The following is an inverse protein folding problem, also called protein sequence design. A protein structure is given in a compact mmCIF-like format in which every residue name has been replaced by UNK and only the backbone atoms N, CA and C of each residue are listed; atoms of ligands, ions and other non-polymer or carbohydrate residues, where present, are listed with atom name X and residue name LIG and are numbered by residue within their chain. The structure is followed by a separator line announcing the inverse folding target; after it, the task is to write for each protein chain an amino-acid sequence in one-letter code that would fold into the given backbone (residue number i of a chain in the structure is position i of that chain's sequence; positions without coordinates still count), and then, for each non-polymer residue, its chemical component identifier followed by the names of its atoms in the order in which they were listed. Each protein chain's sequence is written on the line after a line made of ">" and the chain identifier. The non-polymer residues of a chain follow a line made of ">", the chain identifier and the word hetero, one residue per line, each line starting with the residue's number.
data_IF_471060876911
#
_entry.id   IF_471060876911
#
_cell.length_a   1.000
_cell.length_b   1.000
_cell.length_c   1.000
_cell.angle_alpha   90.00
_cell.angle_beta   90.00
_cell.angle_gamma   90.00
#
_symmetry.space_group_name_H-M   'P 1'
#
loop_
_entity.id
_entity.type
_entity.pdbx_description
1 polymer ?
#
# COMPACT_ATOMS: atom_id res chain seq x y z
N UNK A 1 40.59 -28.33 15.49
CA UNK A 1 38.89 -27.30 15.40
C UNK A 1 38.46 -28.41 14.26
N UNK A 2 37.46 -29.03 14.46
CA UNK A 2 36.57 -29.71 13.47
C UNK A 2 35.49 -28.75 13.21
N UNK A 3 35.46 -28.39 11.46
CA UNK A 3 34.91 -27.07 10.88
C UNK A 3 33.22 -28.83 10.65
N UNK A 4 32.42 -28.39 10.37
CA UNK A 4 31.42 -29.07 9.68
C UNK A 4 31.12 -28.21 8.41
N UNK A 5 31.27 -29.34 7.25
CA UNK A 5 31.02 -29.36 6.00
C UNK A 5 30.12 -28.11 5.60
N UNK A 6 30.93 -27.71 4.54
CA UNK A 6 29.63 -26.12 3.62
C UNK A 6 28.38 -26.67 3.19
N UNK A 7 27.31 -26.37 3.74
CA UNK A 7 26.50 -26.43 2.52
C UNK A 7 26.37 -26.35 1.53
N UNK A 8 25.80 -27.30 0.65
CA UNK A 8 25.61 -26.89 -1.12
C UNK A 8 24.20 -26.32 -0.91
N UNK A 9 24.10 -25.45 -1.63
CA UNK A 9 22.95 -24.50 -2.32
C UNK A 9 21.78 -25.63 -2.85
N UNK A 10 20.61 -25.40 -2.38
CA UNK A 10 19.34 -26.66 -3.16
C UNK A 10 19.15 -25.73 -4.41
N UNK A 11 18.52 -26.40 -5.14
CA UNK A 11 17.64 -26.45 -6.38
C UNK A 11 16.96 -24.93 -6.52
N UNK A 12 17.51 -23.98 -7.59
CA UNK A 12 16.69 -22.70 -7.76
C UNK A 12 15.22 -22.85 -8.13
N UNK A 13 14.32 -22.81 -7.15
CA UNK A 13 12.56 -22.61 -7.36
C UNK A 13 12.29 -21.53 -7.83
N UNK A 14 11.76 -21.20 -9.65
CA UNK A 14 11.46 -20.47 -10.06
C UNK A 14 10.06 -19.36 -8.96
N UNK A 15 10.08 -18.45 -8.01
CA UNK A 15 9.46 -17.55 -7.47
C UNK A 15 7.99 -16.90 -8.65
N UNK A 16 7.23 -17.21 -8.50
CA UNK A 16 5.99 -17.17 -8.95
C UNK A 16 4.79 -16.44 -8.11
N UNK A 17 4.65 -15.25 -8.33
CA UNK A 17 3.89 -14.03 -7.32
C UNK A 17 2.56 -15.19 -7.93
N UNK A 18 1.68 -15.20 -6.61
CA UNK A 18 0.42 -16.08 -6.84
C UNK A 18 -0.72 -15.10 -7.64
N UNK A 19 -1.73 -15.69 -8.34
CA UNK A 19 -2.75 -14.83 -8.84
C UNK A 19 -3.47 -14.41 -7.99
N UNK A 20 -4.32 -12.55 -8.02
CA UNK A 20 -4.90 -12.54 -6.89
C UNK A 20 -6.67 -12.85 -7.27
N UNK A 21 -6.69 -13.35 -6.03
CA UNK A 21 -8.39 -13.17 -5.95
C UNK A 21 -9.32 -12.06 -5.81
N UNK A 22 -10.25 -11.55 -7.09
CA UNK A 22 -10.69 -10.99 -7.53
C UNK A 22 -12.43 -10.82 -6.57
N UNK A 23 -13.03 -10.32 -5.91
CA UNK A 23 -13.95 -9.45 -5.20
C UNK A 23 -14.56 -8.32 -5.31
N UNK A 24 -15.94 -8.00 -5.37
CA UNK A 24 -15.94 -6.34 -4.83
C UNK A 24 -16.77 -6.23 -3.46
N UNK A 25 -16.52 -4.73 -3.40
CA UNK A 25 -16.48 -4.39 -1.84
C UNK A 25 -18.41 -3.65 -2.38
N UNK A 26 -18.73 -3.76 -0.87
CA UNK A 26 -20.57 -3.00 -1.12
C UNK A 26 -20.51 -1.83 -1.55
N UNK A 27 -19.24 -1.24 -1.54
CA UNK A 27 -19.20 0.35 -2.21
C UNK A 27 -19.11 0.28 -3.28
N UNK A 28 -18.77 -0.59 -4.16
CA UNK A 28 -18.46 -1.19 -5.63
C UNK A 28 -16.71 -1.34 -5.82
N UNK A 29 -16.02 -1.18 -4.67
CA UNK A 29 -14.18 -1.16 -5.15
C UNK A 29 -13.94 -2.71 -5.61
N UNK A 30 -13.30 -2.71 -6.22
CA UNK A 30 -12.79 -4.00 -6.83
C UNK A 30 -11.83 -4.16 -5.29
N UNK A 31 -12.20 -5.23 -5.08
CA UNK A 31 -10.62 -6.03 -4.23
C UNK A 31 -9.76 -7.07 -4.55
N UNK A 32 -8.69 -6.86 -4.70
CA UNK A 32 -7.95 -8.18 -4.76
C UNK A 32 -7.19 -8.26 -3.84
N UNK A 33 -7.14 -9.88 -3.56
CA UNK A 33 -6.67 -10.61 -2.13
C UNK A 33 -5.83 -11.45 -2.70
N UNK A 34 -4.25 -11.26 -2.54
CA UNK A 34 -3.21 -12.01 -2.65
C UNK A 34 -2.64 -12.74 -0.92
N UNK A 35 -3.31 -13.81 -0.43
CA UNK A 35 -2.77 -14.57 0.58
C UNK A 35 -1.35 -15.27 0.09
N UNK A 36 -0.33 -14.40 0.96
CA UNK A 36 1.30 -15.18 1.02
C UNK A 36 1.47 -15.92 2.46
N UNK A 37 1.54 -17.04 2.82
CA UNK A 37 2.22 -17.49 3.79
C UNK A 37 3.36 -17.65 4.23
N UNK A 38 3.58 -16.82 5.15
CA UNK A 38 5.28 -16.53 6.29
C UNK A 38 5.27 -15.48 5.89
N UNK A 39 4.33 -14.46 5.25
CA UNK A 39 4.32 -12.76 6.05
C UNK A 39 3.77 -12.52 6.59
N UNK A 40 4.42 -11.76 7.71
CA UNK A 40 4.00 -11.35 9.23
C UNK A 40 3.36 -9.48 8.79
N UNK A 41 3.05 -9.13 7.62
CA UNK A 41 2.70 -8.05 7.55
C UNK A 41 1.62 -7.94 6.47
N UNK A 42 0.65 -7.20 6.31
CA UNK A 42 -0.48 -6.89 5.51
C UNK A 42 -0.35 -5.56 4.55
N UNK A 43 -0.03 -5.78 2.97
CA UNK A 43 0.29 -4.32 2.56
C UNK A 43 -1.38 -4.09 2.06
N UNK A 44 -1.94 -2.84 1.52
CA UNK A 44 -2.84 -2.43 1.07
C UNK A 44 -2.26 -1.10 0.24
N UNK A 45 -3.06 -1.10 -0.97
CA UNK A 45 -2.90 -0.14 -1.70
C UNK A 45 -4.15 0.31 -2.70
N UNK A 46 -4.71 1.69 -2.65
CA UNK A 46 -5.55 1.60 -3.29
C UNK A 46 -5.19 2.72 -4.22
N UNK A 47 -6.35 2.03 -5.83
CA UNK A 47 -6.08 2.61 -6.63
C UNK A 47 -7.61 4.01 -6.81
N UNK A 48 -7.03 5.36 -6.93
CA UNK A 48 -8.56 5.91 -7.32
C UNK A 48 -8.06 6.74 -9.06
N UNK A 49 -9.13 6.44 -9.98
CA UNK A 49 -9.07 6.98 -11.14
C UNK A 49 -9.58 8.19 -11.59
N UNK A 50 -8.11 9.13 -10.78
CA UNK A 50 -8.30 10.14 -10.80
C UNK A 50 -6.97 11.40 -11.28
N UNK A 51 -7.23 11.02 -12.35
CA UNK A 51 -6.43 12.26 -13.46
C UNK A 51 -6.06 13.29 -13.19
N UNK A 52 -4.63 13.42 -13.61
CA UNK A 52 -4.40 14.84 -13.53
C UNK A 52 -5.16 16.11 -14.28
N UNK A 53 -5.25 15.23 -15.54
CA UNK A 53 -5.86 16.07 -16.46
C UNK A 53 -7.32 16.57 -16.39
N UNK A 54 -7.95 16.30 -15.41
CA UNK A 54 -9.38 16.41 -15.31
C UNK A 54 -9.31 17.51 -13.45
N UNK A 55 -7.95 17.84 -13.48
CA UNK A 55 -7.93 19.33 -12.40
C UNK A 55 -8.65 20.32 -13.16
N UNK A 56 -9.30 21.51 -12.53
CA UNK A 56 -10.20 22.34 -12.74
C UNK A 56 -9.08 23.15 -13.48
N UNK A 57 -9.31 23.82 -14.60
CA UNK A 57 -8.38 25.25 -15.06
C UNK A 57 -8.15 26.09 -14.44
N UNK A 58 -6.84 26.46 -14.05
CA UNK A 58 -6.39 27.80 -13.06
C UNK A 58 -6.16 26.50 -11.37
N UNK A 59 -6.70 25.21 -10.82
CA UNK A 59 -6.71 24.82 -9.89
C UNK A 59 -5.59 23.92 -10.21
N UNK A 60 -4.67 23.79 -10.40
CA UNK A 60 -3.29 22.95 -11.24
C UNK A 60 -2.73 22.61 -9.61
N UNK A 61 -2.52 21.67 -9.50
CA UNK A 61 -1.75 20.62 -8.31
C UNK A 61 -2.57 20.09 -6.79
N UNK A 62 -4.12 20.27 -7.19
CA UNK A 62 -5.75 19.76 -6.21
C UNK A 62 -5.18 18.12 -6.12
N UNK A 63 -4.80 17.48 -6.84
CA UNK A 63 -4.63 15.88 -6.61
C UNK A 63 -3.43 15.59 -5.30
N UNK A 64 -2.35 16.52 -6.18
CA UNK A 64 -0.99 16.30 -4.77
C UNK A 64 -1.05 17.10 -3.33
N UNK A 65 -1.98 18.42 -3.58
CA UNK A 65 -1.99 18.41 -2.52
C UNK A 65 -3.01 18.09 -1.52
N UNK A 66 -4.39 17.34 -2.18
CA UNK A 66 -5.05 16.54 -1.90
C UNK A 66 -4.26 14.78 -0.95
N UNK A 67 -3.40 14.33 -1.66
CA UNK A 67 -2.47 13.23 -1.53
C UNK A 67 -1.72 13.70 -0.46
N UNK A 68 -1.20 14.61 -0.57
CA UNK A 68 -0.37 15.13 1.06
C UNK A 68 -1.52 15.28 2.51
N UNK A 69 -2.58 15.91 2.03
CA UNK A 69 -3.73 15.66 3.09
C UNK A 69 -4.41 15.22 3.86
N UNK A 70 -4.49 13.62 2.72
CA UNK A 70 -4.59 13.12 3.78
C UNK A 70 -3.81 12.26 5.20
N UNK A 71 -2.76 12.70 5.24
CA UNK A 71 -1.74 12.90 6.64
C UNK A 71 -2.64 13.47 7.74
N UNK A 72 -3.31 14.57 7.26
CA UNK A 72 -3.32 15.53 8.26
C UNK A 72 -4.52 15.18 9.32
N UNK A 73 -5.27 13.96 9.16
CA UNK A 73 -6.43 13.12 10.19
C UNK A 73 -7.59 13.09 9.62
N UNK A 74 -8.81 13.16 10.41
CA UNK A 74 -9.46 12.36 9.63
C UNK A 74 -11.35 12.79 9.92
N UNK A 75 -12.34 12.71 10.44
CA UNK A 75 -12.99 13.33 10.77
C UNK A 75 -13.42 12.13 12.12
N UNK A 76 -12.57 11.61 12.76
CA UNK A 76 -12.87 10.84 13.81
C UNK A 76 -11.26 10.97 14.40
N UNK A 77 -10.26 11.67 13.93
CA UNK A 77 -9.02 11.89 14.64
C UNK A 77 -7.95 12.86 14.14
N UNK A 78 -7.96 13.82 14.87
CA UNK A 78 -6.95 14.93 14.84
C UNK A 78 -5.46 13.93 13.87
N UNK A 79 -5.22 15.18 13.05
CA UNK A 79 -3.43 15.11 12.61
C UNK A 79 -3.01 14.09 13.72
N UNK A 80 -2.55 15.00 14.85
CA UNK A 80 -1.83 14.11 15.95
C UNK A 80 -2.36 12.83 16.59
N UNK A 81 -3.46 12.45 16.76
CA UNK A 81 -4.20 10.71 16.75
C UNK A 81 -4.10 9.91 16.05
N UNK A 82 -3.88 10.48 14.60
CA UNK A 82 -3.67 9.71 13.41
C UNK A 82 -2.61 9.05 13.48
N UNK A 83 -1.52 10.05 13.05
CA UNK A 83 -0.60 9.56 13.45
C UNK A 83 0.19 8.63 14.81
N UNK A 84 -0.21 9.18 15.72
CA UNK A 84 0.14 8.27 16.56
C UNK A 84 -0.31 6.73 16.56
N UNK A 85 -1.11 6.56 16.11
CA UNK A 85 -2.22 5.87 15.89
C UNK A 85 -1.23 4.10 14.66
N UNK A 86 -1.07 5.17 13.77
CA UNK A 86 0.18 4.63 12.88
C UNK A 86 1.38 4.33 13.34
N UNK A 87 1.81 4.94 14.32
CA UNK A 87 3.02 4.91 15.30
C UNK A 87 2.97 3.40 15.80
N UNK A 88 1.17 3.52 16.67
CA UNK A 88 1.58 2.58 18.06
C UNK A 88 1.25 0.93 17.39
N UNK A 89 0.99 0.82 15.49
CA UNK A 89 1.51 -0.28 15.01
C UNK A 89 1.82 -0.25 13.99
N UNK A 90 2.94 0.71 14.06
CA UNK A 90 4.70 0.35 13.19
C UNK A 90 4.44 0.15 12.12
N UNK A 91 3.25 0.86 11.20
CA UNK A 91 2.40 1.28 10.07
C UNK A 91 2.93 2.52 9.55
N UNK A 92 3.47 2.16 7.97
CA UNK A 92 4.05 3.20 7.25
C UNK A 92 2.73 3.33 6.09
N UNK A 93 2.58 4.70 5.57
CA UNK A 93 1.69 5.33 4.89
C UNK A 93 2.04 5.91 3.79
N UNK A 94 1.69 6.02 2.56
CA UNK A 94 2.66 6.80 1.86
C UNK A 94 0.84 7.43 0.65
N UNK A 95 1.17 7.86 -0.22
CA UNK A 95 -0.08 8.80 -0.94
C UNK A 95 0.70 9.80 -2.29
N UNK A 96 0.32 9.05 -3.07
CA UNK A 96 0.91 10.18 -4.12
C UNK A 96 -0.33 10.95 -5.17
N UNK A 97 -0.21 11.21 -6.44
CA UNK A 97 -1.10 11.78 -7.23
C UNK A 97 0.09 11.92 -8.27
N UNK A 98 -0.29 10.84 -9.32
CA UNK A 98 0.88 10.36 -10.57
C UNK A 98 0.28 10.46 -11.99
N UNK A 99 0.47 10.88 -13.06
CA UNK A 99 0.35 10.64 -14.70
C UNK A 99 0.37 8.91 -14.89
N UNK A 100 -0.05 8.47 -15.85
CA UNK A 100 -0.01 7.32 -16.07
C UNK A 100 1.62 7.52 -17.14
#
# INVERSE_FOLDING_TARGET
>A
MDFHPQPTPGDARPWAFPAPDRGALDNGLTLLTCHRPGQQVVAVEIFLPAPLDAEPAGLDGVATIMARALFEGTDQHSAEEFAAELERCGATLDAHADHP
#
